data_IF_624372885618
#
_entry.id   IF_624372885618
#
_cell.length_a   1.000
_cell.length_b   1.000
_cell.length_c   1.000
_cell.angle_alpha   90.00
_cell.angle_beta   90.00
_cell.angle_gamma   90.00
#
_symmetry.space_group_name_H-M   'P 1'
#
loop_
_entity.id
_entity.type
_entity.pdbx_description
1 polymer ?
#
# COMPACT_ATOMS: atom_id res chain seq x y z
N UNK A 1 0.72 17.04 25.79
CA UNK A 1 -0.36 16.92 25.33
C UNK A 1 -1.10 16.76 24.31
N UNK A 2 -0.50 17.13 23.18
CA UNK A 2 -0.72 17.71 21.52
C UNK A 2 -0.67 15.79 20.91
N UNK A 3 -0.09 15.67 21.13
CA UNK A 3 0.27 14.06 21.24
C UNK A 3 -0.78 13.05 20.79
N UNK A 4 -1.65 13.75 22.81
CA UNK A 4 -2.88 12.43 22.57
C UNK A 4 -3.97 12.99 21.73
N UNK A 5 -3.77 13.97 20.81
CA UNK A 5 -5.01 14.25 19.62
C UNK A 5 -4.84 13.90 18.55
N UNK A 6 -3.93 13.03 17.94
CA UNK A 6 -4.17 12.27 16.70
C UNK A 6 -4.37 10.88 17.19
N UNK A 7 -4.04 10.23 18.10
CA UNK A 7 -4.55 9.18 18.45
C UNK A 7 -6.08 8.80 19.42
N UNK A 8 -6.21 10.17 19.90
CA UNK A 8 -7.70 10.39 20.54
C UNK A 8 -8.58 10.83 19.42
N UNK A 9 -7.94 11.60 18.07
CA UNK A 9 -9.30 11.76 16.90
C UNK A 9 -9.27 11.05 16.23
N UNK A 10 -8.83 9.81 16.02
CA UNK A 10 -8.80 8.57 15.58
C UNK A 10 -9.57 7.55 16.20
N UNK A 11 -9.54 7.79 17.76
CA UNK A 11 -10.30 7.12 18.50
C UNK A 11 -11.94 7.47 19.06
N UNK A 12 -11.53 9.05 18.66
CA UNK A 12 -13.24 9.25 18.83
C UNK A 12 -14.05 9.57 17.77
N UNK A 13 -13.06 9.23 16.67
CA UNK A 13 -14.18 7.88 15.48
C UNK A 13 -14.21 7.14 15.77
N UNK A 14 -14.08 6.16 16.50
CA UNK A 14 -14.84 4.93 16.81
C UNK A 14 -16.22 5.16 17.50
N UNK A 15 -16.50 6.51 17.82
CA UNK A 15 -17.98 6.79 18.41
C UNK A 15 -18.58 6.86 17.14
N UNK A 16 -18.40 7.48 16.21
CA UNK A 16 -19.22 7.82 14.89
C UNK A 16 -19.16 5.95 13.77
N UNK A 17 -20.26 5.98 13.65
CA UNK A 17 -20.88 4.68 13.13
C UNK A 17 -19.95 4.54 11.62
N UNK A 18 -18.47 5.27 11.05
CA UNK A 18 -18.08 4.83 10.27
C UNK A 18 -17.78 3.41 10.57
N UNK A 19 -18.77 2.76 9.82
CA UNK A 19 -18.02 0.80 9.55
C UNK A 19 -17.28 0.36 10.25
N UNK A 20 -17.44 0.01 11.20
CA UNK A 20 -16.42 -0.84 12.37
C UNK A 20 -16.31 -2.01 11.59
N UNK A 21 -14.87 -1.58 10.37
CA UNK A 21 -14.23 -2.73 9.33
C UNK A 21 -13.05 -2.23 9.97
N UNK A 22 -12.04 -3.47 10.15
CA UNK A 22 -10.55 -3.30 10.16
C UNK A 22 -10.21 -2.63 8.90
N UNK A 23 -10.59 -2.84 7.88
CA UNK A 23 -10.48 -2.32 6.68
C UNK A 23 -10.29 -0.51 6.82
N UNK A 24 -11.55 0.15 7.44
CA UNK A 24 -11.74 1.32 7.47
C UNK A 24 -10.88 2.11 8.66
N UNK A 25 -10.90 1.79 9.68
CA UNK A 25 -9.53 1.81 10.51
C UNK A 25 -7.91 1.66 9.92
N UNK A 26 -7.72 1.15 8.69
CA UNK A 26 -6.24 0.89 8.08
C UNK A 26 -6.36 2.24 6.98
N UNK A 27 -7.37 2.77 6.13
CA UNK A 27 -7.64 3.73 5.50
C UNK A 27 -7.17 5.12 6.16
N UNK A 28 -7.63 5.32 7.62
CA UNK A 28 -7.30 6.92 8.21
C UNK A 28 -6.02 6.59 8.94
N UNK A 29 -6.00 5.17 9.24
CA UNK A 29 -4.13 5.55 9.59
C UNK A 29 -3.35 5.62 8.74
N UNK A 30 -3.49 5.27 7.17
CA UNK A 30 -2.39 5.26 6.75
C UNK A 30 -2.71 6.67 6.06
N UNK A 31 -4.15 7.93 5.82
CA UNK A 31 -4.22 8.52 5.32
C UNK A 31 -3.13 9.65 6.41
N UNK A 32 -3.35 9.41 7.65
CA UNK A 32 -3.14 10.68 8.60
C UNK A 32 -1.29 10.41 8.81
N UNK A 33 -1.17 9.47 8.43
CA UNK A 33 0.51 9.50 8.02
C UNK A 33 1.36 10.12 6.64
N UNK A 34 0.46 9.97 5.97
CA UNK A 34 0.52 10.36 4.75
C UNK A 34 0.45 11.64 4.44
N UNK A 35 -0.92 12.37 4.95
CA UNK A 35 -0.92 13.78 4.97
C UNK A 35 0.33 14.27 5.89
N UNK A 36 0.61 14.20 6.33
CA UNK A 36 2.10 14.50 7.56
C UNK A 36 3.19 14.87 6.24
N UNK A 37 3.23 14.23 5.48
CA UNK A 37 4.73 14.44 4.06
C UNK A 37 4.39 15.73 3.65
N UNK A 38 3.39 16.26 3.93
CA UNK A 38 3.05 17.43 2.81
C UNK A 38 3.28 18.54 3.78
N UNK A 39 3.77 20.06 2.61
CA UNK A 39 3.82 21.43 3.06
C UNK A 39 2.19 21.67 4.20
N UNK A 40 2.80 22.69 4.73
CA UNK A 40 1.19 23.29 5.74
C UNK A 40 0.13 24.05 4.41
N UNK A 41 1.02 24.26 3.60
CA UNK A 41 0.55 25.36 2.53
C UNK A 41 -0.18 24.53 1.46
N UNK A 42 0.08 23.22 1.50
CA UNK A 42 -0.25 22.35 0.60
C UNK A 42 -1.50 21.66 1.11
N UNK A 43 -1.46 21.65 2.51
CA UNK A 43 -2.60 20.96 3.39
C UNK A 43 -3.60 22.19 3.05
N UNK A 44 -3.74 22.88 3.10
CA UNK A 44 -4.30 24.06 3.13
C UNK A 44 -5.35 24.38 1.80
N UNK A 45 -4.37 24.07 0.88
CA UNK A 45 -4.81 24.19 -0.40
C UNK A 45 -5.77 22.43 -0.52
N UNK A 46 -5.17 21.38 -0.13
CA UNK A 46 -5.77 20.66 -0.03
C UNK A 46 -7.03 20.26 0.44
N UNK A 47 -7.74 21.25 1.68
CA UNK A 47 -8.65 21.59 2.35
C UNK A 47 -9.53 22.46 1.67
N UNK A 48 -9.08 23.64 1.39
CA UNK A 48 -10.08 23.94 0.20
C UNK A 48 -10.79 23.63 -0.72
N UNK A 49 -9.81 22.58 -0.84
CA UNK A 49 -10.35 22.03 -1.92
C UNK A 49 -11.37 20.67 -1.53
N UNK A 50 -10.90 20.23 -0.52
CA UNK A 50 -12.13 19.23 -0.10
C UNK A 50 -13.47 19.71 0.62
N UNK A 51 -13.21 20.66 1.18
CA UNK A 51 -14.31 21.78 1.48
C UNK A 51 -15.44 22.14 0.48
N UNK A 52 -15.30 22.88 -0.87
CA UNK A 52 -16.17 22.70 -1.74
C UNK A 52 -16.45 21.49 -2.68
N UNK A 53 -15.53 20.64 -2.44
CA UNK A 53 -16.57 19.19 -2.98
C UNK A 53 -17.42 18.48 -2.28
N UNK A 54 -17.13 18.92 -1.33
CA UNK A 54 -18.13 18.49 -0.15
C UNK A 54 -19.75 19.06 0.49
N UNK A 55 -19.16 20.83 0.11
CA UNK A 55 -20.12 21.49 -0.23
C UNK A 55 -21.40 21.11 -1.31
N UNK A 56 -20.54 20.86 -2.57
CA UNK A 56 -21.49 20.44 -3.54
C UNK A 56 -22.21 19.47 -3.07
N UNK A 57 -21.73 18.40 -2.35
CA UNK A 57 -22.60 17.23 -2.34
C UNK A 57 -23.52 17.65 -1.62
N UNK A 58 -23.32 18.17 -0.17
CA UNK A 58 -24.10 18.60 0.79
C UNK A 58 -25.26 19.31 -0.05
N UNK A 59 -24.90 20.49 -0.98
CA UNK A 59 -26.35 21.26 -1.54
C UNK A 59 -26.88 20.65 -2.55
N UNK A 60 -26.82 19.55 -2.92
CA UNK A 60 -27.13 19.07 -3.97
C UNK A 60 -27.09 16.96 -4.03
N UNK A 61 -27.28 16.47 -2.72
CA UNK A 61 -26.75 15.44 -2.71
C UNK A 61 -27.33 14.25 -3.93
N UNK A 62 -28.36 14.37 -4.39
CA UNK A 62 -28.71 13.32 -6.01
C UNK A 62 -27.98 14.02 -7.18
N UNK A 63 -27.65 14.66 -6.94
CA UNK A 63 -26.56 14.78 -8.50
C UNK A 63 -24.88 14.04 -8.30
N UNK A 64 -25.63 12.94 -9.39
CA UNK A 64 -24.25 12.00 -9.25
C UNK A 64 -22.78 12.94 -9.79
N UNK A 65 -23.15 14.05 -10.96
CA UNK A 65 -21.92 14.42 -10.68
C UNK A 65 -20.89 14.93 -9.43
N UNK A 66 -21.52 15.96 -8.98
CA UNK A 66 -20.68 16.05 -7.54
C UNK A 66 -20.22 14.98 -6.64
N UNK A 67 -20.42 13.70 -6.73
CA UNK A 67 -20.44 12.37 -6.06
C UNK A 67 -19.05 11.65 -7.16
N UNK A 68 -18.35 12.24 -8.08
CA UNK A 68 -17.33 12.08 -9.13
C UNK A 68 -16.10 12.98 -9.41
N UNK A 69 -15.25 12.52 -8.55
CA UNK A 69 -14.13 13.38 -8.86
C UNK A 69 -13.36 12.63 -10.05
N UNK A 70 -13.03 13.63 -11.14
CA UNK A 70 -12.12 13.08 -12.30
C UNK A 70 -10.67 12.87 -12.66
N UNK A 71 -9.76 11.89 -12.17
CA UNK A 71 -8.42 12.16 -12.20
C UNK A 71 -7.65 13.19 -13.47
N UNK A 72 -8.44 13.14 -14.85
CA UNK A 72 -8.09 14.46 -15.48
C UNK A 72 -8.58 15.71 -15.07
N UNK A 73 -9.31 15.86 -14.31
CA UNK A 73 -9.34 17.53 -14.02
C UNK A 73 -8.19 17.55 -13.19
N UNK A 74 -7.51 19.06 -13.80
CA UNK A 74 -6.07 19.26 -13.14
C UNK A 74 -6.39 19.93 -12.01
N UNK A 75 -7.54 20.14 -11.38
CA UNK A 75 -7.76 21.03 -10.05
C UNK A 75 -7.61 19.66 -9.38
N UNK A 76 -8.18 18.36 -9.59
CA UNK A 76 -8.17 17.90 -9.01
C UNK A 76 -7.34 16.35 -8.53
N UNK A 77 -6.62 16.59 -9.88
CA UNK A 77 -5.37 16.03 -9.66
C UNK A 77 -4.44 16.94 -9.07
N UNK A 78 -3.95 18.15 -8.81
CA UNK A 78 -3.05 18.46 -8.82
C UNK A 78 -3.28 18.69 -6.94
N UNK A 79 -4.88 19.09 -6.67
CA UNK A 79 -4.79 19.56 -5.30
C UNK A 79 -5.24 18.40 -4.15
N UNK A 80 -5.27 17.34 -5.04
CA UNK A 80 -6.19 16.00 -4.30
C UNK A 80 -5.65 14.87 -4.85
N UNK A 81 -5.09 14.51 -5.46
CA UNK A 81 -4.58 12.89 -6.07
C UNK A 81 -3.24 12.75 -5.80
N UNK A 82 -2.48 14.01 -6.22
CA UNK A 82 -0.78 14.24 -6.09
C UNK A 82 -0.94 14.50 -4.32
N UNK A 83 -1.49 15.17 -3.76
CA UNK A 83 -1.45 15.05 -2.52
C UNK A 83 -1.09 13.86 -1.64
N UNK A 84 -0.16 13.30 -0.79
CA UNK A 84 0.13 11.83 -0.48
C UNK A 84 -1.06 12.15 0.90
N UNK A 85 -1.99 11.39 0.89
CA UNK A 85 -2.69 10.56 1.67
C UNK A 85 -4.19 11.30 1.13
N UNK A 86 -4.06 11.92 -0.22
CA UNK A 86 -5.30 12.66 -0.47
C UNK A 86 -6.61 11.75 -0.94
N UNK A 87 -5.48 10.96 -1.72
CA UNK A 87 -6.43 9.45 -1.74
C UNK A 87 -7.38 8.85 -0.83
N UNK A 88 -6.38 8.63 0.12
CA UNK A 88 -6.42 7.80 1.04
C UNK A 88 -7.82 8.47 1.96
N UNK A 89 -7.98 9.76 2.46
CA UNK A 89 -8.57 10.21 2.56
C UNK A 89 -10.12 10.15 2.19
N UNK A 90 -10.02 10.31 0.79
CA UNK A 90 -11.96 10.25 0.23
C UNK A 90 -11.85 9.10 0.08
N UNK A 91 -10.83 7.95 0.13
CA UNK A 91 -11.62 6.55 0.66
C UNK A 91 -12.37 6.55 1.99
N UNK A 92 -11.52 7.13 2.63
CA UNK A 92 -12.05 7.04 4.21
C UNK A 92 -13.53 7.78 4.30
N UNK A 93 -13.45 8.54 3.37
CA UNK A 93 -15.06 9.17 2.84
C UNK A 93 -15.96 8.11 2.31
N UNK A 94 -15.75 6.82 1.91
CA UNK A 94 -16.58 6.04 1.31
C UNK A 94 -16.55 6.23 -0.33
N UNK A 95 -15.15 7.10 -0.65
CA UNK A 95 -15.24 7.09 -2.22
C UNK A 95 -14.50 5.58 -2.51
N UNK A 96 -14.95 5.41 -3.59
CA UNK A 96 -14.27 4.07 -4.31
C UNK A 96 -13.21 4.23 -6.29
N UNK A 97 -12.44 4.21 -6.04
CA UNK A 97 -11.71 4.67 -7.26
C UNK A 97 -11.97 3.64 -8.15
N UNK A 98 -12.93 4.17 -9.20
CA UNK A 98 -13.62 3.06 -10.40
C UNK A 98 -13.28 3.38 -12.24
N UNK A 99 -12.90 2.17 -12.43
CA UNK A 99 -12.68 2.52 -14.24
C UNK A 99 -13.56 3.04 -14.91
N UNK A 100 -13.72 4.61 -15.47
CA UNK A 100 -15.00 5.28 -15.92
C UNK A 100 -14.35 4.97 -17.37
N UNK A 101 -15.81 4.43 -18.48
CA UNK A 101 -15.09 4.13 -20.03
C UNK A 101 -14.95 5.29 -20.65
N UNK A 102 -15.20 6.39 -20.22
CA UNK A 102 -15.22 7.90 -20.77
C UNK A 102 -14.07 8.28 -20.55
N UNK A 103 -14.00 8.75 -18.94
CA UNK A 103 -12.73 10.00 -17.68
C UNK A 103 -11.82 8.93 -17.64
N UNK A 104 -11.92 8.03 -18.00
CA UNK A 104 -10.73 6.56 -17.25
C UNK A 104 -10.54 6.55 -16.49
N UNK A 105 -9.48 6.97 -15.37
CA UNK A 105 -10.17 6.76 -13.79
C UNK A 105 -9.99 7.69 -12.91
N UNK A 106 -11.42 7.46 -11.99
CA UNK A 106 -12.21 8.47 -11.24
C UNK A 106 -12.47 8.09 -9.47
N UNK A 107 -12.39 8.95 -8.82
CA UNK A 107 -13.22 8.69 -7.74
C UNK A 107 -14.78 8.83 -7.44
N UNK A 108 -15.52 7.77 -6.90
CA UNK A 108 -16.94 7.63 -7.19
C UNK A 108 -17.24 7.72 -5.75
N UNK A 109 -18.26 8.42 -5.29
CA UNK A 109 -19.08 7.97 -3.96
C UNK A 109 -20.78 7.35 -4.31
N UNK A 110 -21.04 5.64 -4.71
CA UNK A 110 -21.59 5.23 -4.37
C UNK A 110 -23.12 5.44 -3.51
N UNK A 111 -24.13 5.64 -4.56
CA UNK A 111 -25.31 6.04 -3.57
C UNK A 111 -25.73 4.82 -3.59
N UNK A 112 -25.92 3.69 -4.72
CA UNK A 112 -26.53 2.67 -5.10
C UNK A 112 -26.14 1.24 -3.90
N UNK A 113 -25.45 1.91 -2.87
CA UNK A 113 -25.18 0.94 -1.77
C UNK A 113 -26.32 0.48 -0.84
N UNK A 114 -27.26 -0.48 -1.43
CA UNK A 114 -28.42 -0.53 -0.75
C UNK A 114 -28.44 -0.35 0.87
N UNK A 115 -27.17 -0.55 1.17
CA UNK A 115 -26.85 -0.57 2.85
C UNK A 115 -26.97 0.31 3.85
N UNK A 116 -26.14 1.89 2.71
CA UNK A 116 -25.86 3.25 3.20
C UNK A 116 -27.03 4.50 3.18
N UNK A 117 -27.37 4.96 4.14
CA UNK A 117 -28.70 5.80 4.11
C UNK A 117 -27.82 7.30 3.97
N UNK A 118 -28.41 7.97 2.67
CA UNK A 118 -28.12 9.05 2.21
C UNK A 118 -27.66 10.12 3.68
N UNK A 119 -28.34 10.37 4.64
CA UNK A 119 -28.34 11.32 5.65
C UNK A 119 -27.22 10.73 6.61
N UNK A 120 -26.61 9.75 6.75
CA UNK A 120 -25.62 9.04 7.18
C UNK A 120 -24.37 8.87 6.13
N UNK A 121 -24.70 9.20 5.24
CA UNK A 121 -23.54 9.20 4.36
C UNK A 121 -22.91 10.78 4.17
N UNK A 122 -23.75 11.98 4.50
CA UNK A 122 -23.49 13.15 4.50
C UNK A 122 -23.27 13.47 6.00
N UNK A 123 -23.31 13.15 7.33
CA UNK A 123 -22.79 13.56 8.03
C UNK A 123 -21.37 12.65 8.26
N UNK A 124 -21.00 11.67 7.96
CA UNK A 124 -19.84 11.25 7.69
C UNK A 124 -19.21 11.82 6.89
N UNK A 125 -19.36 12.64 6.08
CA UNK A 125 -18.22 13.53 4.55
C UNK A 125 -18.11 15.07 5.87
N UNK A 126 -19.43 15.38 6.62
CA UNK A 126 -18.94 16.00 7.82
C UNK A 126 -17.78 16.10 8.73
N UNK A 127 -17.94 14.87 9.46
CA UNK A 127 -17.05 14.36 10.09
C UNK A 127 -15.83 13.84 10.09
N UNK A 128 -15.64 13.59 8.74
CA UNK A 128 -14.05 13.75 7.63
C UNK A 128 -13.67 15.02 7.51
N UNK A 129 -14.38 16.24 7.34
CA UNK A 129 -14.11 17.20 7.04
C UNK A 129 -13.58 18.01 8.19
N UNK A 130 -13.99 18.01 9.05
CA UNK A 130 -13.69 18.63 11.26
C UNK A 130 -12.34 17.48 11.22
N UNK A 131 -12.15 16.22 10.75
CA UNK A 131 -11.07 15.48 11.40
C UNK A 131 -9.81 15.73 10.12
N UNK A 132 -10.30 16.42 8.95
CA UNK A 132 -9.38 17.22 8.38
C UNK A 132 -8.16 18.26 8.89
N UNK A 133 -9.75 19.35 9.22
CA UNK A 133 -9.36 20.24 9.73
C UNK A 133 -8.71 20.39 11.26
N UNK A 134 -8.97 19.57 12.14
CA UNK A 134 -8.21 19.41 13.14
C UNK A 134 -6.80 18.44 13.22
N UNK A 135 -6.59 17.89 12.25
CA UNK A 135 -5.73 17.07 11.67
C UNK A 135 -4.82 18.20 11.12
N UNK A 136 -5.18 19.20 10.10
CA UNK A 136 -4.22 20.02 9.50
C UNK A 136 -3.72 21.44 10.50
N UNK A 137 -4.73 21.33 11.36
CA UNK A 137 -4.77 22.67 12.75
C UNK A 137 -3.30 21.81 13.82
N UNK A 138 -3.39 21.14 13.90
CA UNK A 138 -2.61 20.17 14.45
C UNK A 138 -0.99 19.89 14.27
N UNK A 139 -0.86 19.98 12.84
CA UNK A 139 0.18 19.79 11.64
C UNK A 139 0.48 21.36 12.27
N UNK A 140 -0.12 22.34 11.88
CA UNK A 140 0.42 23.43 11.94
C UNK A 140 1.24 24.16 13.26
N UNK A 141 0.24 23.55 14.71
CA UNK A 141 0.66 24.00 15.83
C UNK A 141 2.15 23.06 16.03
N UNK A 142 2.68 21.87 15.81
CA UNK A 142 3.70 21.10 15.44
C UNK A 142 4.68 22.40 14.94
N UNK A 143 4.35 22.47 13.74
CA UNK A 143 5.73 23.01 12.86
C UNK A 143 6.34 24.61 13.21
N UNK A 144 4.84 25.54 14.08
CA UNK A 144 5.60 26.64 14.94
C UNK A 144 6.33 26.47 15.71
N UNK A 145 6.10 25.30 16.39
CA UNK A 145 7.06 24.77 17.62
C UNK A 145 8.37 24.45 17.99
N UNK A 146 8.86 24.22 16.23
CA UNK A 146 10.16 23.84 16.32
C UNK A 146 10.90 24.86 15.63
N UNK A 147 11.59 25.77 16.22
CA UNK A 147 12.54 26.82 16.35
C UNK A 147 13.44 26.90 15.69
N UNK A 148 14.25 25.03 15.01
CA UNK A 148 15.50 25.25 14.66
C UNK A 148 15.21 25.22 12.81
N UNK A 149 15.46 26.35 12.90
CA UNK A 149 15.76 27.17 11.67
C UNK A 149 15.97 26.52 10.15
N UNK A 150 16.01 25.37 10.37
CA UNK A 150 15.92 24.21 8.79
C UNK A 150 14.61 24.48 8.08
N UNK A 151 14.55 25.25 6.62
CA UNK A 151 13.52 25.25 5.99
C UNK A 151 12.82 23.63 5.62
N UNK A 152 12.06 23.33 6.83
CA UNK A 152 11.34 21.66 6.95
C UNK A 152 10.32 22.25 5.60
N UNK A 153 10.01 21.46 4.81
CA UNK A 153 8.99 21.31 3.87
C UNK A 153 7.80 20.42 4.25
N UNK A 154 7.75 19.90 5.39
CA UNK A 154 7.12 18.85 5.46
C UNK A 154 6.37 18.88 7.35
N UNK A 155 5.31 18.67 7.25
CA UNK A 155 4.35 18.64 8.82
C UNK A 155 5.33 17.73 9.80
N UNK A 156 6.02 16.61 8.98
CA UNK A 156 6.17 15.49 9.74
C UNK A 156 7.81 16.07 10.54
N UNK A 157 8.12 15.59 11.71
CA UNK A 157 9.21 15.37 12.22
C UNK A 157 10.90 14.81 11.84
N UNK A 158 9.60 13.70 11.65
CA UNK A 158 10.54 12.75 11.04
C UNK A 158 9.45 11.45 9.81
N UNK A 159 10.60 11.41 8.80
CA UNK A 159 10.06 10.87 7.46
C UNK A 159 10.99 9.33 7.52
N UNK A 160 9.43 8.04 7.84
CA UNK A 160 10.13 6.46 7.92
C UNK A 160 9.62 6.05 6.87
N UNK A 161 10.55 5.28 5.83
CA UNK A 161 10.60 4.51 4.76
C UNK A 161 10.29 2.81 5.20
N UNK A 162 9.08 2.39 4.67
CA UNK A 162 9.00 1.32 5.32
C UNK A 162 9.18 0.18 4.11
N UNK A 163 10.06 -0.23 3.67
CA UNK A 163 10.43 -1.54 2.79
C UNK A 163 9.48 -2.76 3.01
N UNK A 164 8.56 -3.04 1.84
CA UNK A 164 7.75 -3.98 2.20
C UNK A 164 8.44 -5.53 1.43
N UNK A 165 7.69 -6.59 1.77
CA UNK A 165 8.00 -7.53 1.24
C UNK A 165 8.29 -7.84 -0.35
N UNK A 166 6.90 -7.03 -0.85
CA UNK A 166 7.06 -7.33 -2.25
C UNK A 166 8.07 -6.05 -2.87
N UNK A 167 8.76 -5.60 -2.29
CA UNK A 167 10.31 -4.75 -2.77
C UNK A 167 9.44 -3.14 -2.74
N UNK A 168 8.19 -3.03 -2.72
CA UNK A 168 7.47 -1.37 -2.71
C UNK A 168 7.98 -1.08 -1.28
N UNK A 169 8.60 0.29 -2.02
CA UNK A 169 8.81 1.55 -0.20
C UNK A 169 7.80 2.06 -0.36
N UNK A 170 7.15 2.17 1.11
CA UNK A 170 6.34 3.30 1.22
C UNK A 170 6.45 4.31 2.37
N UNK A 171 6.56 5.40 2.24
CA UNK A 171 6.78 6.54 3.26
C UNK A 171 5.51 6.85 3.93
N UNK A 172 5.57 7.46 5.46
CA UNK A 172 5.04 7.85 6.27
C UNK A 172 5.05 8.86 7.25
N UNK A 173 4.23 9.91 7.51
CA UNK A 173 5.65 11.21 8.54
C UNK A 173 5.32 10.68 9.52
N UNK A 174 5.72 11.31 10.73
CA UNK A 174 5.95 10.88 12.14
C UNK A 174 6.15 12.18 12.83
N UNK A 175 6.06 11.88 14.52
CA UNK A 175 6.82 12.89 14.89
C UNK A 175 7.75 12.11 15.86
N UNK A 176 8.71 12.87 16.74
CA UNK A 176 9.90 12.50 17.54
C UNK A 176 9.29 11.78 18.60
N UNK A 177 8.32 11.99 19.08
CA UNK A 177 7.64 11.49 19.87
C UNK A 177 6.40 10.22 19.33
N UNK A 178 6.43 9.60 18.25
CA UNK A 178 5.73 8.88 17.92
C UNK A 178 6.84 7.36 18.08
N UNK A 179 5.65 6.53 18.71
CA UNK A 179 6.16 5.39 19.18
C UNK A 179 6.48 3.87 17.93
N UNK A 180 7.11 3.39 18.18
CA UNK A 180 7.46 2.57 16.81
C UNK A 180 6.32 1.54 16.88
N UNK A 181 5.41 1.09 17.51
CA UNK A 181 4.03 0.90 17.16
C UNK A 181 3.45 1.15 16.36
N UNK A 182 3.32 2.35 16.56
CA UNK A 182 2.31 3.41 15.30
C UNK A 182 3.38 2.63 14.00
N UNK A 183 4.48 3.05 13.50
CA UNK A 183 4.93 2.56 12.22
C UNK A 183 4.90 1.20 12.23
N UNK A 184 4.43 0.62 13.19
CA UNK A 184 4.01 -1.51 12.82
C UNK A 184 2.79 -1.10 12.36
N UNK A 185 2.00 -0.17 13.03
CA UNK A 185 0.18 -0.09 12.52
C UNK A 185 0.19 0.46 10.96
N UNK A 186 0.58 1.51 10.92
CA UNK A 186 1.06 1.96 9.57
C UNK A 186 1.56 1.04 8.46
N UNK A 187 1.94 0.27 9.31
CA UNK A 187 3.24 -1.19 7.79
C UNK A 187 2.16 -2.22 7.88
N UNK A 188 0.99 -2.39 8.92
CA UNK A 188 -0.05 -3.19 9.02
C UNK A 188 -1.02 -2.80 7.78
N UNK A 189 -1.38 -1.26 7.25
CA UNK A 189 -2.07 -1.15 6.16
C UNK A 189 -2.10 -1.14 4.97
N UNK A 190 -0.64 -1.83 4.37
CA UNK A 190 -0.62 -2.57 3.49
C UNK A 190 -0.14 -4.17 3.82
N UNK A 191 -0.75 -4.92 4.32
CA UNK A 191 -0.78 -6.09 4.19
C UNK A 191 -2.61 -6.53 4.43
N UNK A 192 -2.99 -7.54 3.58
CA UNK A 192 -3.65 -8.37 3.79
C UNK A 192 -4.79 -8.07 5.64
N UNK A 193 -6.05 -8.28 5.55
CA UNK A 193 -6.25 -8.56 7.10
C UNK A 193 -5.89 -10.17 7.91
N UNK A 194 -5.72 -10.83 7.31
CA UNK A 194 -5.24 -12.28 7.80
C UNK A 194 -3.48 -12.21 8.16
N UNK A 195 -2.95 -11.06 7.53
CA UNK A 195 -1.52 -11.32 7.26
C UNK A 195 -0.87 -9.52 8.59
N UNK A 196 -1.84 -9.19 8.65
CA UNK A 196 -1.21 -7.76 9.98
C UNK A 196 -0.89 -8.13 11.37
N UNK A 197 -1.75 -8.99 11.85
CA UNK A 197 -1.28 -9.30 13.15
C UNK A 197 0.35 -9.96 13.27
N UNK A 198 0.79 -10.82 11.81
CA UNK A 198 2.16 -11.11 11.61
C UNK A 198 3.41 -10.24 11.46
N UNK A 199 2.90 -9.01 11.00
CA UNK A 199 4.33 -7.81 10.64
C UNK A 199 4.85 -7.56 11.63
N UNK A 200 6.24 -7.65 11.29
CA UNK A 200 6.81 -7.22 12.36
C UNK A 200 7.83 -6.21 11.35
N UNK A 201 8.91 -5.20 12.31
CA UNK A 201 9.65 -4.40 11.70
C UNK A 201 11.20 -4.74 11.81
N UNK A 202 12.52 -4.36 10.98
CA UNK A 202 13.62 -4.70 11.30
C UNK A 202 14.04 -3.72 11.55
N UNK A 203 14.91 -2.82 12.21
CA UNK A 203 15.59 -1.88 12.45
C UNK A 203 17.29 -2.12 11.20
N UNK A 204 17.67 -0.79 10.76
CA UNK A 204 17.93 -1.02 9.41
C UNK A 204 19.91 -1.17 9.56
N UNK A 205 20.01 -0.73 10.97
CA UNK A 205 21.61 -0.82 11.23
C UNK A 205 22.05 -2.43 11.78
N UNK A 206 21.19 -2.79 12.90
CA UNK A 206 21.20 -3.94 13.48
C UNK A 206 20.96 -4.98 12.43
N UNK A 207 19.77 -4.92 11.94
CA UNK A 207 19.14 -6.20 11.52
C UNK A 207 17.84 -7.05 12.00
N UNK A 208 18.42 -6.41 13.13
CA UNK A 208 17.50 -7.23 14.70
C UNK A 208 16.01 -6.38 14.40
N UNK A 209 15.44 -7.86 14.72
CA UNK A 209 14.03 -7.95 14.28
C UNK A 209 12.89 -7.18 15.79
N UNK A 210 12.60 -6.34 15.43
CA UNK A 210 12.11 -5.29 16.62
C UNK A 210 11.23 -6.37 17.65
N UNK A 211 11.19 -6.22 18.96
CA UNK A 211 10.93 -6.72 20.17
C UNK A 211 9.58 -6.16 20.59
N UNK A 212 8.39 -6.78 21.17
CA UNK A 212 7.34 -6.16 21.84
C UNK A 212 7.99 -5.01 22.44
N UNK A 213 8.77 -4.95 23.62
CA UNK A 213 9.60 -3.73 24.36
C UNK A 213 9.88 -3.15 23.79
N UNK A 214 10.62 -2.92 22.41
CA UNK A 214 10.99 -1.76 21.21
C UNK A 214 9.86 -0.84 20.96
N UNK A 215 8.20 -1.96 20.70
CA UNK A 215 7.03 -1.07 20.37
C UNK A 215 7.03 0.20 20.96
N UNK A 216 7.00 0.25 22.39
CA UNK A 216 6.32 1.43 22.99
C UNK A 216 8.24 2.50 23.23
N UNK A 217 9.18 1.94 23.01
CA UNK A 217 10.11 3.21 22.62
C UNK A 217 9.65 4.67 21.21
N UNK A 218 9.68 5.51 21.58
CA UNK A 218 10.25 6.85 20.63
C UNK A 218 11.19 6.50 19.99
N UNK A 219 10.56 7.26 18.35
CA UNK A 219 11.46 7.55 17.51
C UNK A 219 12.92 8.29 17.51
N UNK A 220 12.64 8.98 18.80
CA UNK A 220 14.01 9.91 19.24
C UNK A 220 15.04 8.95 19.93
N UNK A 221 14.15 8.23 20.93
CA UNK A 221 14.66 7.18 22.03
C UNK A 221 15.52 6.58 21.09
N UNK A 222 15.13 6.11 20.09
CA UNK A 222 15.30 5.19 18.98
C UNK A 222 16.71 5.16 17.87
N UNK A 223 16.96 7.09 18.18
CA UNK A 223 17.87 7.99 16.73
C UNK A 223 17.25 7.32 15.55
N UNK A 224 15.71 7.16 15.40
CA UNK A 224 15.11 6.91 13.82
C UNK A 224 14.55 7.94 13.20
N UNK A 225 14.99 9.76 13.90
CA UNK A 225 14.79 10.67 13.07
C UNK A 225 15.98 11.82 12.80
N UNK A 226 15.93 12.49 11.42
CA UNK A 226 14.98 13.15 10.75
C UNK A 226 14.30 11.66 9.99
N UNK A 227 15.17 10.78 9.67
CA UNK A 227 14.58 9.79 8.31
C UNK A 227 15.50 8.42 8.76
N UNK A 228 14.48 7.78 8.54
CA UNK A 228 14.79 6.13 8.71
C UNK A 228 14.42 5.07 7.39
N UNK A 229 14.45 4.24 7.50
CA UNK A 229 14.32 2.95 6.38
C UNK A 229 14.21 2.00 7.37
N UNK A 230 12.65 1.22 7.45
CA UNK A 230 12.25 0.31 8.33
C UNK A 230 12.25 -0.84 7.66
N UNK A 231 12.08 -1.96 7.70
CA UNK A 231 11.61 -3.28 6.66
C UNK A 231 10.83 -3.89 7.67
N UNK A 232 9.33 -3.93 6.59
CA UNK A 232 8.71 -4.82 7.20
C UNK A 232 8.55 -6.31 6.84
N UNK A 233 8.32 -7.05 7.31
CA UNK A 233 8.11 -8.64 7.38
C UNK A 233 7.12 -9.28 7.78
N UNK A 234 6.82 -10.11 7.38
CA UNK A 234 5.12 -11.35 7.81
C UNK A 234 6.01 -12.68 8.17
N UNK A 235 7.44 -12.85 8.08
CA UNK A 235 8.33 -13.97 8.18
C UNK A 235 9.01 -13.65 8.95
N UNK A 236 9.20 -14.65 10.16
CA UNK A 236 10.49 -14.66 10.96
C UNK A 236 12.04 -15.00 10.13
N UNK A 237 12.89 -15.11 10.65
CA UNK A 237 14.42 -14.97 9.56
C UNK A 237 14.28 -16.18 9.13
N UNK A 238 13.76 -17.38 10.17
CA UNK A 238 13.86 -18.81 10.42
C UNK A 238 13.03 -18.96 9.24
N UNK A 239 11.67 -18.34 9.04
CA UNK A 239 10.82 -19.05 8.12
C UNK A 239 11.01 -18.62 7.15
N UNK A 240 11.90 -17.60 6.65
CA UNK A 240 12.70 -16.66 5.36
C UNK A 240 13.72 -17.56 4.83
N UNK A 241 14.72 -17.87 5.89
CA UNK A 241 15.19 -19.20 5.89
C UNK A 241 15.13 -20.34 5.17
N UNK A 242 13.54 -21.21 5.51
CA UNK A 242 13.31 -22.27 5.04
C UNK A 242 12.57 -21.87 4.25
N UNK A 243 11.87 -20.68 3.71
CA UNK A 243 11.26 -20.18 2.22
C UNK A 243 12.48 -20.40 1.29
N UNK A 244 13.73 -19.46 1.50
CA UNK A 244 14.83 -19.65 0.34
C UNK A 244 15.55 -20.51 0.34
N UNK A 245 15.18 -21.88 1.61
CA UNK A 245 16.19 -23.12 1.17
C UNK A 245 14.67 -24.07 -0.05
N UNK A 246 13.48 -23.77 0.67
CA UNK A 246 12.44 -24.41 -0.40
C UNK A 246 12.70 -23.73 -1.41
N UNK A 247 12.81 -22.04 -2.18
CA UNK A 247 12.54 -22.52 -3.62
C UNK A 247 13.85 -22.60 -4.57
N UNK A 248 15.05 -22.77 -3.13
CA UNK A 248 16.59 -23.23 -4.02
C UNK A 248 16.15 -24.59 -4.34
N UNK A 249 15.78 -25.64 -3.76
CA UNK A 249 15.64 -26.92 -3.86
C UNK A 249 14.22 -26.93 -5.07
N UNK A 250 13.54 -26.25 -5.07
CA UNK A 250 12.47 -26.14 -6.54
C UNK A 250 13.14 -25.40 -7.60
N UNK A 251 13.76 -24.79 -7.74
CA UNK A 251 14.84 -24.23 -8.66
C UNK A 251 15.78 -25.43 -9.13
N UNK A 252 16.90 -26.38 -8.43
CA UNK A 252 17.16 -27.38 -8.32
C UNK A 252 16.63 -28.43 -9.11
N UNK A 253 15.47 -28.49 -8.86
CA UNK A 253 14.82 -29.91 -9.26
C UNK A 253 14.09 -29.32 -10.54
N UNK A 254 13.69 -28.35 -10.81
CA UNK A 254 12.89 -27.61 -11.72
C UNK A 254 14.16 -28.09 -13.14
N UNK A 255 15.41 -27.71 -13.02
CA UNK A 255 16.57 -27.62 -13.94
C UNK A 255 16.75 -29.47 -13.86
N UNK A 256 16.56 -29.76 -12.94
CA UNK A 256 16.67 -31.09 -12.96
C UNK A 256 15.83 -32.04 -14.16
N UNK A 257 14.86 -31.44 -13.94
CA UNK A 257 13.55 -32.11 -15.09
C UNK A 257 13.95 -31.33 -16.27
N UNK A 258 13.94 -30.24 -16.76
CA UNK A 258 14.73 -29.62 -17.99
C UNK A 258 15.77 -30.49 -18.41
N UNK A 259 17.19 -30.78 -17.88
CA UNK A 259 17.87 -31.98 -18.15
C UNK A 259 17.73 -32.42 -18.92
N UNK A 260 17.03 -33.78 -18.07
CA UNK A 260 16.50 -35.25 -18.03
C UNK A 260 15.42 -34.79 -19.37
N UNK A 261 14.28 -34.37 -19.50
CA UNK A 261 13.33 -33.83 -20.64
C UNK A 261 14.28 -33.61 -21.54
N UNK A 262 15.27 -32.91 -21.90
CA UNK A 262 16.32 -32.57 -23.09
C UNK A 262 17.06 -33.98 -23.21
N UNK A 263 17.42 -34.82 -22.19
CA UNK A 263 18.08 -35.80 -22.45
C UNK A 263 16.93 -36.82 -23.86
N UNK A 264 15.70 -37.07 -22.58
CA UNK A 264 14.93 -37.92 -23.39
C UNK A 264 15.04 -37.17 -24.93
N UNK A 265 14.32 -36.09 -25.23
CA UNK A 265 14.29 -36.00 -26.51
C UNK A 265 15.07 -36.24 -27.34
N UNK A 266 16.26 -35.92 -26.70
CA UNK A 266 17.53 -36.21 -27.59
C UNK A 266 17.70 -37.71 -28.11
N UNK A 267 17.55 -38.58 -27.19
CA UNK A 267 17.46 -39.76 -27.13
C UNK A 267 16.15 -40.47 -28.19
N UNK A 268 14.89 -40.00 -28.49
CA UNK A 268 13.82 -40.41 -29.36
C UNK A 268 14.44 -40.02 -30.24
N UNK A 269 15.19 -38.75 -30.66
CA UNK A 269 14.81 -37.99 -31.72
C UNK A 269 17.07 -39.17 -32.33
N UNK A 270 17.14 -39.40 -31.84
CA UNK A 270 18.23 -40.33 -32.28
C UNK A 270 17.61 -41.89 -32.44
N UNK A 271 16.70 -42.39 -31.84
CA UNK A 271 16.03 -43.51 -32.26
C UNK A 271 15.61 -43.88 -33.19
N UNK A 272 14.50 -42.52 -33.45
CA UNK A 272 13.83 -42.46 -34.72
C UNK A 272 14.93 -42.04 -36.01
N UNK A 273 15.98 -41.16 -36.12
CA UNK A 273 16.84 -41.30 -36.87
C UNK A 273 17.78 -42.86 -37.39
N UNK A 274 17.66 -43.56 -36.05
CA UNK A 274 18.03 -44.76 -36.38
C UNK A 274 17.21 -45.97 -37.09
N UNK A 275 16.05 -45.89 -36.43
CA UNK A 275 15.09 -46.59 -37.60
C UNK A 275 14.26 -46.22 -38.59
N UNK A 276 14.55 -44.81 -38.98
CA UNK A 276 14.18 -44.33 -40.59
C UNK A 276 15.61 -44.93 -41.42
N UNK A 277 17.35 -44.82 -40.33
CA UNK A 277 18.17 -45.67 -41.74
C UNK A 277 18.00 -47.19 -41.94
N UNK A 278 17.61 -47.87 -40.85
CA UNK A 278 17.43 -49.13 -40.71
C UNK A 278 16.38 -49.26 -42.05
N UNK A 279 15.13 -48.89 -42.01
CA UNK A 279 13.78 -49.02 -43.29
C UNK A 279 14.49 -48.29 -44.04
N UNK A 280 15.65 -47.75 -44.71
CA UNK A 280 16.00 -46.91 -45.77
C UNK A 280 17.15 -47.65 -46.09
N UNK A 281 17.08 -48.79 -45.60
CA UNK A 281 18.38 -49.83 -45.63
C UNK A 281 17.75 -51.20 -46.58
N UNK A 282 16.61 -51.59 -45.56
CA UNK A 282 15.71 -52.44 -45.75
C UNK A 282 15.27 -52.32 -47.44
N UNK A 283 14.57 -51.16 -47.59
CA UNK A 283 13.92 -50.69 -49.04
C UNK A 283 14.83 -51.09 -50.18
N UNK A 284 16.52 -50.52 -49.81
CA UNK A 284 16.91 -50.43 -50.75
C UNK A 284 17.92 -52.22 -51.19
N UNK A 285 17.70 -52.92 -50.38
CA UNK A 285 17.80 -54.17 -50.27
C UNK A 285 16.89 -55.07 -50.87
N UNK A 286 15.48 -55.09 -50.97
CA UNK A 286 14.29 -55.35 -51.48
C UNK A 286 14.46 -54.80 -52.66
N UNK A 287 15.19 -53.85 -53.50
CA UNK A 287 15.51 -53.59 -55.19
C UNK A 287 16.37 -54.59 -55.60
N UNK A 288 18.11 -54.95 -54.97
CA UNK A 288 18.77 -55.54 -55.29
C UNK A 288 17.90 -57.16 -55.38
N UNK A 289 17.39 -57.32 -54.67
CA UNK A 289 16.57 -58.92 -55.22
C UNK A 289 15.66 -58.95 -56.59
N UNK A 290 15.17 -58.01 -56.51
CA UNK A 290 14.44 -57.67 -57.58
C UNK A 290 14.82 -57.93 -59.25
N UNK A 291 16.09 -57.65 -59.26
CA UNK A 291 17.23 -57.07 -60.22
C UNK A 291 17.90 -58.64 -60.37
N UNK A 292 17.90 -59.32 -59.52
CA UNK A 292 18.27 -60.58 -60.25
C UNK A 292 17.23 -62.03 -60.28
#
# INVERSE_FOLDING_TARGET
>A
AVYRSFTVVVAHHKTARMTDTVESEKVWEKCARLLMLNSIEKLATFLETVRRVLESINHAPGIPKFRTLKYSNASIANKVIEISGGVEFFHGLGFQTVADAENGKVLRLDTDDATRSEPETLENLNIGLQWLENTISTCRSCATSSTTGTSRSGCAECTIIVRLPTGASVSGGFMRGDKLHHIRSYACCYFTSQRSNAVRLVLPESRVEVTEALLDCTLEELGLCPRAVLFASIYSETEREALLSQKHDEQHLAQTGQKVQVKTEKKTKLDERQALKEERARILGAFKDDRS
#
